data_IF_821508684676
#
_entry.id   IF_821508684676
#
_cell.length_a   1.000
_cell.length_b   1.000
_cell.length_c   1.000
_cell.angle_alpha   90.00
_cell.angle_beta   90.00
_cell.angle_gamma   90.00
#
_symmetry.space_group_name_H-M   'P 1'
#
loop_
_entity.id
_entity.type
_entity.pdbx_description
1 polymer ?
#
# COMPACT_ATOMS: atom_id res chain seq x y z
N UNK A 1 -10.39 5.52 -11.13
CA UNK A 1 -9.34 6.03 -9.94
C UNK A 1 -9.54 4.90 -9.40
N UNK A 2 -7.78 4.62 -9.16
CA UNK A 2 -7.24 3.41 -8.15
C UNK A 2 -7.50 3.84 -6.69
N UNK A 3 -8.06 3.61 -5.85
CA UNK A 3 -7.84 4.23 -4.25
C UNK A 3 -6.94 3.67 -3.79
N UNK A 4 -6.48 4.97 -2.63
CA UNK A 4 -5.17 4.77 -2.01
C UNK A 4 -5.03 3.61 -1.39
N UNK A 5 -6.09 2.71 -0.90
CA UNK A 5 -6.20 1.61 0.14
C UNK A 5 -5.66 0.90 -1.09
N UNK A 6 -5.86 0.81 -2.47
CA UNK A 6 -5.81 -0.33 -3.27
C UNK A 6 -4.31 -0.28 -4.03
N UNK A 7 -3.71 1.03 -3.56
CA UNK A 7 -2.34 1.19 -4.14
C UNK A 7 -1.53 0.92 -3.18
N UNK A 8 -1.97 1.54 -1.79
CA UNK A 8 -1.41 0.70 -0.70
C UNK A 8 -1.33 -0.80 -0.58
N UNK A 9 -2.19 -1.18 -0.98
CA UNK A 9 -1.68 -2.86 -1.05
C UNK A 9 -1.32 -3.40 -2.15
N UNK A 10 -1.16 -2.97 -3.60
CA UNK A 10 -0.13 -3.17 -4.14
C UNK A 10 1.14 -2.80 -4.03
N UNK A 11 1.29 -2.06 -3.30
CA UNK A 11 2.88 -1.70 -2.68
C UNK A 11 3.21 -2.85 -1.83
N UNK A 12 2.26 -2.96 -0.55
CA UNK A 12 2.46 -4.08 0.31
C UNK A 12 2.77 -4.94 0.01
N UNK A 13 2.30 -5.52 -0.96
CA UNK A 13 2.72 -7.30 -1.16
C UNK A 13 3.74 -6.63 -2.43
N UNK A 14 3.75 -6.04 -3.35
CA UNK A 14 5.10 -6.17 -3.93
C UNK A 14 6.22 -5.48 -3.11
N UNK A 15 6.33 -4.81 -2.05
CA UNK A 15 7.55 -4.95 -1.09
C UNK A 15 7.75 -6.17 0.04
N UNK A 16 7.07 -6.99 0.62
CA UNK A 16 6.69 -7.72 0.97
C UNK A 16 6.64 -9.20 -0.16
N UNK A 17 7.08 -9.30 -1.29
CA UNK A 17 6.86 -10.19 -2.15
C UNK A 17 8.45 -11.57 -2.31
N UNK A 18 9.19 -10.73 -2.07
CA UNK A 18 10.59 -11.38 -1.71
C UNK A 18 10.79 -11.68 -0.18
N UNK A 19 10.10 -11.38 0.71
CA UNK A 19 10.03 -12.02 1.90
C UNK A 19 9.36 -13.20 2.47
N UNK A 20 10.20 -14.17 2.90
CA UNK A 20 9.72 -15.30 3.29
C UNK A 20 9.01 -15.38 3.97
N UNK A 21 7.74 -15.86 5.00
CA UNK A 21 7.01 -16.12 5.74
C UNK A 21 7.09 -17.56 6.02
N UNK A 22 7.22 -17.92 7.60
CA UNK A 22 6.60 -19.27 8.42
C UNK A 22 5.55 -19.30 8.61
N UNK A 23 5.03 -18.13 9.18
CA UNK A 23 3.75 -18.01 9.92
C UNK A 23 2.50 -17.32 9.24
N UNK A 24 1.20 -17.55 8.70
CA UNK A 24 0.41 -16.32 7.97
C UNK A 24 0.11 -15.44 9.29
N UNK A 25 0.42 -15.75 10.50
CA UNK A 25 -0.14 -14.57 11.39
C UNK A 25 1.01 -13.53 11.47
N UNK A 26 2.30 -13.77 11.21
CA UNK A 26 3.32 -12.90 10.97
C UNK A 26 3.78 -12.64 9.28
N UNK A 27 3.52 -13.31 8.56
CA UNK A 27 3.12 -11.93 7.16
C UNK A 27 1.80 -11.46 7.41
N UNK A 28 0.92 -11.54 7.94
CA UNK A 28 -0.16 -10.37 8.08
C UNK A 28 0.12 -8.83 9.13
N UNK A 29 0.98 -9.34 10.31
CA UNK A 29 1.25 -8.49 11.16
C UNK A 29 2.40 -7.42 9.79
N UNK A 30 3.68 -8.07 9.66
CA UNK A 30 4.43 -7.31 8.44
C UNK A 30 3.55 -6.93 7.28
N UNK A 31 2.58 -7.38 7.18
CA UNK A 31 1.43 -6.20 6.00
C UNK A 31 1.30 -5.81 6.52
N UNK A 32 0.44 -5.67 7.23
CA UNK A 32 -0.28 -4.41 8.40
C UNK A 32 0.60 -3.26 8.64
N UNK A 33 2.13 -3.60 8.70
CA UNK A 33 3.29 -2.66 8.93
C UNK A 33 3.57 -1.85 7.53
N UNK A 34 3.43 -2.33 7.24
CA UNK A 34 4.03 -1.69 5.52
C UNK A 34 2.63 -0.87 5.33
N UNK A 35 1.47 -1.85 5.25
CA UNK A 35 0.54 -1.09 4.59
C UNK A 35 0.33 0.41 4.96
N UNK A 36 -0.16 0.60 6.27
CA UNK A 36 -0.52 1.70 7.26
C UNK A 36 0.22 3.06 6.91
N UNK A 37 1.66 2.37 7.66
CA UNK A 37 2.33 3.92 6.82
C UNK A 37 2.00 3.96 5.59
N UNK A 38 2.20 3.27 4.29
CA UNK A 38 2.12 3.83 2.71
C UNK A 38 0.34 4.03 2.83
N UNK A 39 -0.40 3.81 3.24
CA UNK A 39 -1.46 4.40 2.74
C UNK A 39 -1.71 5.92 3.56
N UNK A 40 -0.93 6.21 5.13
CA UNK A 40 -1.12 7.54 5.20
C UNK A 40 -0.33 8.04 4.95
N UNK A 41 0.66 8.04 3.88
CA UNK A 41 1.14 9.01 3.18
C UNK A 41 0.65 9.05 1.85
N UNK A 42 -0.19 8.32 1.00
CA UNK A 42 -0.88 8.63 0.26
C UNK A 42 -2.21 9.17 0.50
N UNK A 43 -2.82 9.27 1.50
CA UNK A 43 -3.92 9.92 2.03
C UNK A 43 -3.79 11.26 2.30
N UNK A 44 -2.44 11.61 3.06
CA UNK A 44 -1.83 13.06 2.68
C UNK A 44 -1.24 13.47 1.53
N UNK A 45 -0.71 13.04 0.84
CA UNK A 45 -0.04 13.69 -0.46
C UNK A 45 -0.95 13.69 -1.59
N UNK A 46 -1.60 12.70 -1.39
CA UNK A 46 -2.65 12.56 -2.51
C UNK A 46 -4.39 12.71 -1.74
N UNK A 47 -5.04 13.42 -1.10
CA UNK A 47 -6.26 13.01 -0.24
C UNK A 47 -7.43 12.90 -1.42
N UNK A 48 -7.33 13.53 -2.33
CA UNK A 48 -8.30 12.97 -3.60
C UNK A 48 -7.96 11.93 -4.61
N UNK A 49 -6.99 11.42 -3.99
CA UNK A 49 -6.71 9.92 -5.08
C UNK A 49 -5.16 10.73 -6.32
N UNK A 50 -4.71 9.86 -6.49
CA UNK A 50 -3.45 9.96 -7.51
C UNK A 50 -4.48 10.14 -9.32
N UNK A 51 -4.60 11.16 -10.16
CA UNK A 51 -4.99 10.44 -11.11
C UNK A 51 -4.29 10.44 -12.10
N UNK A 52 -4.62 9.28 -13.02
CA UNK A 52 -3.78 8.96 -14.35
C UNK A 52 -3.55 10.02 -15.36
N UNK A 53 -2.33 10.88 -15.22
CA UNK A 53 -2.65 12.46 -16.06
C UNK A 53 -3.34 13.61 -15.10
N UNK A 54 -2.80 13.99 -14.70
CA UNK A 54 -2.68 15.46 -13.94
C UNK A 54 -3.01 16.36 -15.06
N UNK A 55 -3.71 16.46 -16.16
CA UNK A 55 -3.70 17.94 -17.05
C UNK A 55 -3.99 17.40 -18.62
N UNK A 56 -4.54 16.55 -18.90
CA UNK A 56 -5.51 17.05 -20.27
C UNK A 56 -7.42 16.90 -20.24
#
# INVERSE_FOLDING_TARGET
MISNEQRAHEIAIALLSKKEFNSPVYAYHEYINVLLPVLKEFDKDFPDGIAEHPGH
#
